data_IF_107958524681
#
_entry.id   IF_107958524681
#
_cell.length_a   1.000
_cell.length_b   1.000
_cell.length_c   1.000
_cell.angle_alpha   90.00
_cell.angle_beta   90.00
_cell.angle_gamma   90.00
#
_symmetry.space_group_name_H-M   'P 1'
#
loop_
_entity.id
_entity.type
_entity.pdbx_description
1 polymer ?
#
# COMPACT_ATOMS: atom_id res chain seq x y z
N UNK A 1 -3.32 28.43 25.25
CA UNK A 1 -2.28 27.11 24.96
C UNK A 1 -2.75 25.78 25.27
N UNK A 2 -3.88 25.16 24.28
CA UNK A 2 -4.77 24.11 24.62
C UNK A 2 -4.37 23.47 23.56
N UNK A 3 -3.54 22.48 24.04
CA UNK A 3 -3.13 21.50 22.55
C UNK A 3 -4.86 20.29 22.52
N UNK A 4 -5.39 20.41 21.41
CA UNK A 4 -6.10 19.50 20.98
C UNK A 4 -5.97 17.92 20.86
N UNK A 5 -6.50 17.25 21.58
CA UNK A 5 -6.60 15.57 21.30
C UNK A 5 -6.54 15.02 20.09
N UNK A 6 -5.37 15.20 19.42
CA UNK A 6 -5.83 14.39 17.97
C UNK A 6 -6.06 12.45 18.60
N UNK A 7 -6.97 12.64 17.66
CA UNK A 7 -7.82 11.56 16.86
C UNK A 7 -6.99 10.15 16.59
N UNK A 8 -6.49 9.28 17.09
CA UNK A 8 -5.75 8.13 16.89
C UNK A 8 -6.67 7.40 15.84
N UNK A 9 -6.83 7.57 14.45
CA UNK A 9 -7.57 7.27 13.34
C UNK A 9 -7.32 5.55 13.64
N UNK A 10 -7.78 4.77 13.86
CA UNK A 10 -6.96 3.25 13.73
C UNK A 10 -6.42 2.99 12.55
N UNK A 11 -4.90 2.99 12.31
CA UNK A 11 -4.35 2.20 11.24
C UNK A 11 -4.32 1.27 10.52
N UNK A 12 -5.33 1.48 9.72
CA UNK A 12 -5.14 0.44 8.54
C UNK A 12 -4.04 0.63 7.96
N UNK A 13 -3.36 -0.74 8.04
CA UNK A 13 -1.33 -0.62 7.26
C UNK A 13 -1.41 -0.12 5.76
N UNK A 14 -1.10 0.63 5.35
CA UNK A 14 -1.10 1.30 3.89
C UNK A 14 -0.83 -0.23 2.94
N UNK A 15 -1.46 -0.25 2.26
CA UNK A 15 -1.28 -1.50 1.20
C UNK A 15 -0.54 -1.45 -0.29
N UNK A 16 0.60 -1.86 -0.21
CA UNK A 16 1.89 -2.25 -1.63
C UNK A 16 1.08 -2.74 -2.42
N UNK A 17 0.35 -2.57 -3.39
CA UNK A 17 0.35 -4.14 -4.53
C UNK A 17 1.38 -3.45 -5.92
N UNK A 18 1.94 -4.33 -5.93
CA UNK A 18 2.74 -4.55 -7.00
C UNK A 18 3.29 -5.80 -8.00
N UNK A 19 3.67 -6.14 -9.08
CA UNK A 19 3.85 -7.43 -9.68
C UNK A 19 5.30 -8.48 -8.91
N UNK A 20 4.97 -9.09 -8.58
CA UNK A 20 6.45 -10.05 -8.39
C UNK A 20 7.76 -9.95 -8.54
N UNK A 21 7.91 -8.63 -8.68
CA UNK A 21 9.46 -8.38 -9.21
C UNK A 21 9.72 -6.90 -8.18
N UNK A 22 10.85 -6.72 -8.54
CA UNK A 22 11.21 -5.16 -7.60
C UNK A 22 10.90 -4.18 -8.91
N UNK A 23 10.87 -3.73 -9.75
CA UNK A 23 10.58 -3.05 -10.80
C UNK A 23 10.81 -1.52 -9.93
N UNK A 24 9.52 -1.15 -10.11
CA UNK A 24 8.92 0.77 -9.64
C UNK A 24 8.50 0.69 -8.20
N UNK A 25 8.30 -0.74 -7.71
CA UNK A 25 7.97 -0.96 -6.05
C UNK A 25 8.97 -0.97 -5.68
N UNK A 26 9.93 -1.52 -5.79
CA UNK A 26 11.18 -0.97 -4.48
C UNK A 26 12.40 0.31 -4.16
N UNK A 27 12.02 1.09 -4.89
CA UNK A 27 12.13 2.56 -4.34
C UNK A 27 11.27 3.10 -3.31
N UNK A 28 9.88 2.78 -3.44
CA UNK A 28 9.07 2.70 -2.43
C UNK A 28 8.98 1.96 -1.20
N UNK A 29 8.91 0.75 -1.13
CA UNK A 29 9.24 -0.74 -0.40
C UNK A 29 10.26 0.03 0.41
N UNK A 30 11.64 0.31 -0.11
CA UNK A 30 12.78 0.71 0.88
C UNK A 30 12.94 1.98 1.53
N UNK A 31 11.62 2.90 1.31
CA UNK A 31 11.28 4.32 1.67
C UNK A 31 10.88 4.12 3.26
N UNK A 32 9.25 3.08 2.78
CA UNK A 32 8.38 2.49 4.03
C UNK A 32 9.40 1.78 4.96
N UNK A 33 10.14 0.65 4.97
CA UNK A 33 10.98 -0.02 5.41
C UNK A 33 11.84 1.22 6.52
N UNK A 34 12.51 2.06 5.47
CA UNK A 34 13.75 3.19 6.17
C UNK A 34 13.17 3.76 7.18
N UNK A 35 11.56 4.78 6.84
CA UNK A 35 10.89 5.17 7.85
C UNK A 35 9.86 4.91 8.90
N UNK A 36 10.15 3.32 8.92
CA UNK A 36 9.49 2.33 10.14
C UNK A 36 7.77 2.40 9.46
N UNK A 37 7.37 2.75 8.79
CA UNK A 37 5.91 3.12 8.29
C UNK A 37 5.23 1.34 7.85
N UNK A 38 4.40 0.97 8.71
CA UNK A 38 3.82 -0.06 8.40
C UNK A 38 3.06 -0.27 7.61
N UNK A 39 3.00 -1.27 6.61
CA UNK A 39 2.68 -1.56 4.93
C UNK A 39 2.88 -2.89 4.96
N UNK A 40 1.57 -3.27 4.09
CA UNK A 40 0.82 -4.63 3.78
C UNK A 40 2.23 -4.55 2.07
N UNK A 41 3.13 -5.55 2.23
CA UNK A 41 2.90 -5.66 0.28
C UNK A 41 2.46 -7.04 -0.40
N UNK A 42 1.26 -6.53 -0.82
CA UNK A 42 0.56 -7.44 -1.95
C UNK A 42 1.59 -7.78 -3.55
N UNK A 43 1.83 -8.63 -3.19
CA UNK A 43 2.84 -9.10 -5.12
C UNK A 43 2.13 -10.09 -5.69
N UNK A 44 1.52 -9.61 -6.90
CA UNK A 44 1.00 -10.13 -7.94
C UNK A 44 1.94 -11.08 -8.56
N UNK A 45 1.87 -12.09 -8.98
CA UNK A 45 2.36 -12.95 -9.61
C UNK A 45 1.97 -13.39 -11.36
N UNK A 46 0.83 -12.93 -11.30
CA UNK A 46 0.46 -13.43 -12.87
C UNK A 46 -0.66 -12.39 -13.36
N UNK A 47 -1.16 -12.13 -14.17
CA UNK A 47 -2.12 -11.23 -14.57
C UNK A 47 -3.40 -11.30 -14.19
N UNK A 48 -3.75 -12.53 -14.07
CA UNK A 48 -4.78 -13.45 -13.31
C UNK A 48 -5.19 -12.70 -11.53
N UNK A 49 -4.07 -12.67 -10.84
CA UNK A 49 -4.03 -12.52 -9.42
C UNK A 49 -4.22 -10.80 -9.93
N UNK A 50 -3.77 -10.04 -10.36
CA UNK A 50 -3.86 -9.00 -10.47
C UNK A 50 -5.87 -8.06 -10.83
N UNK A 51 -5.65 -8.53 -12.41
CA UNK A 51 -7.05 -8.28 -13.27
C UNK A 51 -8.52 -9.08 -12.09
N UNK A 52 -8.27 -9.76 -11.57
CA UNK A 52 -9.39 -10.38 -10.85
C UNK A 52 -9.47 -9.27 -9.25
N UNK A 53 -8.81 -8.49 -9.04
CA UNK A 53 -8.61 -7.88 -7.60
C UNK A 53 -8.86 -6.26 -7.87
N UNK A 54 -8.49 -5.92 -9.64
CA UNK A 54 -7.85 -4.84 -9.37
C UNK A 54 -9.76 -3.57 -9.34
N UNK A 55 -10.41 -4.00 -9.26
CA UNK A 55 -11.98 -2.91 -10.06
C UNK A 55 -12.50 -3.20 -8.10
N UNK A 56 -12.30 -4.08 -7.74
CA UNK A 56 -12.35 -4.34 -5.84
C UNK A 56 -11.74 -3.44 -4.86
N UNK A 57 -11.06 -2.82 -5.66
CA UNK A 57 -9.82 -2.07 -4.70
C UNK A 57 -10.25 -0.80 -4.14
N UNK A 58 -11.59 -0.32 -4.42
CA UNK A 58 -12.30 1.29 -4.62
C UNK A 58 -11.16 2.41 -4.81
N UNK A 59 -10.41 2.16 -5.68
CA UNK A 59 -9.30 2.85 -6.50
C UNK A 59 -10.57 3.55 -7.58
N UNK A 60 -10.47 5.40 -7.29
CA UNK A 60 -10.87 5.74 -8.71
C UNK A 60 -10.25 5.36 -9.83
N UNK A 61 -8.79 5.46 -10.18
CA UNK A 61 -8.29 4.63 -11.24
C UNK A 61 -7.64 3.22 -11.26
N UNK A 62 -8.61 1.83 -11.28
CA UNK A 62 -7.62 0.94 -11.15
C UNK A 62 -6.70 0.48 -12.30
N UNK A 63 -6.07 1.26 -12.80
CA UNK A 63 -5.49 1.09 -13.92
C UNK A 63 -4.05 2.17 -13.50
#
# INVERSE_FOLDING_TARGET
>A
MSAEPSEKRSKVPVTLGYWKIRGLAQPIRLLLKYTGTEFEDVQYDTGESWFSVKFTLGLDFPN
#
